data_IF_157884809082
#
_entry.id   IF_157884809082
#
_cell.length_a   1.000
_cell.length_b   1.000
_cell.length_c   1.000
_cell.angle_alpha   90.00
_cell.angle_beta   90.00
_cell.angle_gamma   90.00
#
_symmetry.space_group_name_H-M   'P 1'
#
loop_
_entity.id
_entity.type
_entity.pdbx_description
1 polymer ?
#
# COMPACT_ATOMS: atom_id res chain seq x y z
N UNK A 1 34.38 -46.26 4.39
CA UNK A 1 34.41 -44.68 3.75
C UNK A 1 32.55 -44.41 3.88
N UNK A 2 31.49 -45.45 3.41
CA UNK A 2 30.36 -44.51 3.95
C UNK A 2 29.88 -44.10 4.81
N UNK A 3 29.80 -44.54 5.92
CA UNK A 3 29.67 -44.29 7.59
C UNK A 3 30.47 -42.40 7.29
N UNK A 4 31.23 -42.27 7.25
CA UNK A 4 32.04 -41.43 6.90
C UNK A 4 31.10 -39.69 5.79
N UNK A 5 30.77 -40.61 4.81
CA UNK A 5 29.99 -39.93 4.06
C UNK A 5 28.53 -39.31 4.57
N UNK A 6 28.00 -40.21 5.25
CA UNK A 6 26.74 -40.55 5.95
C UNK A 6 26.69 -39.07 6.95
N UNK A 7 27.85 -39.16 7.99
CA UNK A 7 28.05 -38.61 8.72
C UNK A 7 28.24 -36.52 8.01
N UNK A 8 29.05 -36.55 7.42
CA UNK A 8 28.93 -35.76 6.90
C UNK A 8 27.79 -35.04 6.02
N UNK A 9 27.05 -35.72 5.42
CA UNK A 9 25.93 -35.71 5.02
C UNK A 9 24.86 -34.69 5.71
N UNK A 10 24.44 -35.86 7.00
CA UNK A 10 23.94 -35.11 8.25
C UNK A 10 24.23 -33.83 8.65
N UNK A 11 25.58 -33.68 9.13
CA UNK A 11 25.96 -32.70 9.48
C UNK A 11 25.84 -31.41 8.46
N UNK A 12 25.87 -31.50 7.40
CA UNK A 12 25.39 -30.23 6.09
C UNK A 12 24.07 -30.04 5.75
N UNK A 13 22.94 -31.16 5.82
CA UNK A 13 21.89 -31.30 6.30
C UNK A 13 21.29 -30.62 7.25
N UNK A 14 21.39 -30.83 8.54
CA UNK A 14 21.10 -29.83 9.75
C UNK A 14 21.85 -28.68 9.75
N UNK A 15 22.94 -28.09 8.95
CA UNK A 15 23.33 -26.91 9.06
C UNK A 15 22.73 -26.02 7.81
N UNK A 16 22.18 -26.76 7.09
CA UNK A 16 21.64 -26.02 5.67
C UNK A 16 19.68 -25.70 6.32
N UNK A 17 19.32 -26.53 6.99
CA UNK A 17 17.61 -26.38 7.52
C UNK A 17 17.60 -25.40 8.95
N UNK A 18 18.64 -25.31 9.30
CA UNK A 18 18.69 -23.98 10.38
C UNK A 18 18.96 -22.48 9.52
N UNK A 19 20.05 -22.53 8.83
CA UNK A 19 20.45 -21.33 7.84
C UNK A 19 19.10 -20.90 7.08
N UNK A 20 18.07 -21.88 6.38
CA UNK A 20 17.32 -21.74 5.57
C UNK A 20 16.54 -20.43 5.80
N UNK A 21 16.85 -19.41 5.62
CA UNK A 21 15.67 -17.65 5.21
C UNK A 21 14.60 -18.05 4.64
N UNK A 22 13.72 -18.59 4.96
CA UNK A 22 12.47 -18.49 4.16
C UNK A 22 12.20 -16.72 3.91
N UNK A 23 12.53 -15.81 2.65
CA UNK A 23 12.19 -14.84 2.24
C UNK A 23 10.46 -14.62 2.38
N UNK A 24 9.50 -14.01 3.10
CA UNK A 24 8.08 -14.43 2.80
C UNK A 24 8.52 -12.72 1.70
N UNK A 25 7.83 -13.36 0.26
CA UNK A 25 7.56 -12.39 -0.89
C UNK A 25 6.22 -12.10 -0.10
N UNK A 26 5.73 -10.92 0.80
CA UNK A 26 4.90 -9.99 0.56
C UNK A 26 5.13 -8.43 0.39
N UNK A 27 5.27 -8.03 -0.89
CA UNK A 27 4.55 -7.44 -1.86
C UNK A 27 5.06 -5.90 -1.40
N UNK A 28 5.30 -4.88 -2.24
CA UNK A 28 4.27 -3.99 -2.66
C UNK A 28 4.78 -3.09 -3.86
N UNK A 29 4.38 -3.43 -5.42
CA UNK A 29 4.28 -2.48 -5.99
C UNK A 29 3.03 -1.97 -5.71
N UNK A 30 2.86 -0.98 -5.55
CA UNK A 30 1.74 0.09 -5.81
C UNK A 30 2.31 1.53 -6.58
N UNK A 31 1.72 1.42 -8.36
CA UNK A 31 1.13 2.45 -8.68
C UNK A 31 -0.31 2.07 -8.94
N UNK A 32 -1.18 2.45 -8.38
CA UNK A 32 -2.24 2.74 -8.73
C UNK A 32 -3.38 4.39 -8.95
N UNK A 33 -2.95 4.35 -10.56
CA UNK A 33 -3.74 5.54 -10.95
C UNK A 33 -4.23 6.71 -10.69
N UNK A 34 -2.84 7.31 -11.43
CA UNK A 34 -3.12 8.72 -11.68
C UNK A 34 -4.50 8.94 -12.60
N UNK A 35 -5.43 9.89 -12.07
CA UNK A 35 -6.14 11.32 -12.68
C UNK A 35 -7.25 11.47 -12.13
N UNK A 36 -7.49 12.53 -11.06
CA UNK A 36 -8.64 13.58 -10.55
C UNK A 36 -8.98 13.94 -11.85
N UNK A 37 -10.17 14.09 -12.50
CA UNK A 37 -10.90 15.03 -13.44
C UNK A 37 -11.51 16.59 -12.29
N UNK A 38 -10.99 17.29 -12.42
CA UNK A 38 -11.42 18.26 -11.83
C UNK A 38 -12.38 19.55 -12.66
N UNK A 39 -13.60 19.93 -12.28
CA UNK A 39 -14.68 20.15 -13.16
C UNK A 39 -15.79 19.40 -13.26
N UNK A 40 -16.87 19.50 -12.95
CA UNK A 40 -17.87 21.06 -12.89
C UNK A 40 -19.01 20.80 -11.80
N UNK A 41 -19.69 21.82 -10.85
CA UNK A 41 -20.92 21.64 -10.65
C UNK A 41 -22.37 22.33 -11.59
N UNK A 42 -23.00 20.96 -12.09
CA UNK A 42 -23.98 21.12 -12.69
C UNK A 42 -25.36 21.32 -11.39
N UNK A 43 -26.05 22.68 -11.48
CA UNK A 43 -27.31 22.40 -10.66
C UNK A 43 -28.33 21.46 -11.55
N UNK A 44 -29.11 21.21 -10.57
CA UNK A 44 -30.46 20.54 -10.87
C UNK A 44 -31.50 21.18 -11.58
N UNK A 45 -31.56 21.91 -13.34
CA UNK A 45 -32.68 22.39 -13.25
C UNK A 45 -32.07 21.94 -15.16
N UNK A 46 -32.28 20.94 -15.83
CA UNK A 46 -32.80 21.29 -16.99
C UNK A 46 -32.95 19.48 -17.58
N UNK A 47 -33.86 19.19 -17.72
CA UNK A 47 -34.56 18.08 -18.24
C UNK A 47 -33.33 17.50 -19.57
N UNK A 48 -33.89 15.97 -19.83
CA UNK A 48 -33.95 15.18 -20.90
C UNK A 48 -33.11 14.18 -21.29
N UNK A 49 -34.42 13.12 -20.87
CA UNK A 49 -34.54 11.55 -21.72
C UNK A 49 -33.48 10.96 -22.44
N UNK A 50 -33.46 9.47 -21.72
CA UNK A 50 -33.15 8.11 -22.45
C UNK A 50 -31.66 8.01 -22.21
N UNK A 51 -31.55 6.65 -21.66
CA UNK A 51 -31.60 5.37 -21.95
C UNK A 51 -30.81 4.46 -21.24
N UNK A 52 -31.88 3.26 -21.04
CA UNK A 52 -31.99 2.47 -20.48
C UNK A 52 -30.41 1.61 -20.84
N UNK A 53 -30.04 0.77 -19.50
CA UNK A 53 -29.62 -0.49 -19.51
C UNK A 53 -28.46 -1.15 -18.68
N UNK A 54 -28.85 -1.37 -17.44
CA UNK A 54 -28.06 -2.69 -16.90
C UNK A 54 -26.54 -3.27 -16.69
N UNK A 55 -26.22 -3.20 -15.03
CA UNK A 55 -25.81 -3.99 -14.73
C UNK A 55 -24.65 -5.08 -15.08
N UNK A 56 -23.55 -5.04 -14.62
CA UNK A 56 -23.03 -6.18 -13.81
C UNK A 56 -21.51 -6.11 -13.28
N UNK A 57 -21.53 -6.04 -12.09
CA UNK A 57 -20.48 -6.99 -11.00
C UNK A 57 -19.17 -6.51 -11.05
N UNK A 58 -18.49 -5.50 -9.57
CA UNK A 58 -17.38 -6.04 -9.31
C UNK A 58 -17.44 -5.81 -7.70
N UNK A 59 -16.94 -6.10 -6.48
CA UNK A 59 -17.11 -6.10 -5.02
C UNK A 59 -16.46 -4.83 -4.72
N UNK A 60 -16.73 -4.03 -3.66
CA UNK A 60 -16.33 -2.60 -3.13
C UNK A 60 -15.73 -3.34 -1.92
N UNK A 61 -14.08 -2.69 -1.96
CA UNK A 61 -12.70 -2.93 -0.94
C UNK A 61 -13.16 -1.39 -0.12
N UNK A 62 -12.97 -1.74 1.42
CA UNK A 62 -13.37 -0.84 2.08
C UNK A 62 -12.07 -0.76 3.32
N UNK A 63 -11.97 0.82 3.18
CA UNK A 63 -10.79 1.58 4.02
C UNK A 63 -10.76 2.15 5.00
N UNK A 64 -10.19 1.69 6.11
CA UNK A 64 -10.39 1.92 7.26
C UNK A 64 -9.24 3.59 7.68
N UNK A 65 -10.04 5.11 7.59
CA UNK A 65 -9.96 5.51 8.95
C UNK A 65 -9.54 6.46 9.38
N UNK A 66 -7.89 6.05 9.76
CA UNK A 66 -7.39 7.12 10.31
C UNK A 66 -5.90 8.02 8.61
N UNK A 67 -6.69 9.08 9.06
CA UNK A 67 -6.22 10.31 8.12
C UNK A 67 -4.79 10.78 8.64
N UNK A 68 -3.51 9.98 7.71
CA UNK A 68 -2.11 10.30 8.70
C UNK A 68 -2.03 11.96 7.76
N UNK A 69 -1.42 12.64 8.81
CA UNK A 69 -1.22 14.01 7.53
C UNK A 69 -0.16 13.39 6.59
N UNK A 70 -0.34 14.33 5.19
CA UNK A 70 0.90 13.97 4.31
C UNK A 70 2.37 14.76 4.69
N UNK A 71 3.07 13.94 4.27
CA UNK A 71 4.77 14.64 4.26
C UNK A 71 4.29 16.39 3.58
N UNK A 72 3.91 16.76 2.79
CA UNK A 72 3.58 17.89 2.52
C UNK A 72 2.25 18.85 2.76
N UNK A 73 1.72 18.13 3.72
CA UNK A 73 0.56 18.97 4.01
C UNK A 73 0.76 20.00 4.78
N UNK A 74 -0.10 21.25 5.28
CA UNK A 74 0.31 22.11 6.57
C UNK A 74 0.38 21.55 7.75
N UNK A 75 1.45 22.19 8.46
CA UNK A 75 1.80 21.69 9.66
C UNK A 75 0.52 21.96 10.89
N UNK A 76 0.24 20.92 11.63
CA UNK A 76 -0.62 20.92 12.34
C UNK A 76 -0.57 21.92 13.63
N UNK A 77 0.78 22.56 13.82
CA UNK A 77 1.38 23.41 14.74
C UNK A 77 0.62 24.94 14.39
N UNK A 78 0.03 25.11 13.26
CA UNK A 78 -0.59 26.25 13.12
C UNK A 78 0.14 27.72 12.39
N UNK A 79 1.61 27.36 12.33
CA UNK A 79 2.80 27.90 11.87
C UNK A 79 2.79 28.19 10.55
N UNK A 80 1.87 27.66 9.62
CA UNK A 80 1.56 27.95 7.96
C UNK A 80 2.56 27.53 7.35
N UNK A 81 3.59 26.67 7.72
CA UNK A 81 4.65 25.81 7.14
C UNK A 81 3.94 24.13 6.82
N UNK A 82 5.11 24.04 5.89
CA UNK A 82 4.65 22.46 5.32
C UNK A 82 5.19 21.34 6.42
N UNK A 83 4.65 20.22 6.71
CA UNK A 83 4.89 19.38 8.08
C UNK A 83 6.25 18.58 7.61
N UNK A 84 6.40 18.53 6.70
CA UNK A 84 8.19 17.85 6.37
C UNK A 84 9.24 18.89 6.56
N UNK A 85 9.06 20.55 6.70
CA UNK A 85 10.02 21.15 7.25
C UNK A 85 9.06 22.07 8.46
N UNK A 86 8.39 21.64 9.09
CA UNK A 86 8.50 21.58 10.83
C UNK A 86 8.31 20.49 11.48
N UNK A 87 7.28 19.74 11.58
CA UNK A 87 7.54 18.60 12.65
C UNK A 87 7.29 17.20 12.14
N UNK A 88 8.32 17.04 10.90
CA UNK A 88 8.57 15.73 10.44
C UNK A 88 10.04 15.49 9.75
N UNK A 89 10.72 14.56 10.17
CA UNK A 89 10.14 13.12 10.87
C UNK A 89 11.38 13.20 11.73
N UNK A 90 10.88 13.95 13.41
CA UNK A 90 11.24 13.96 14.22
C UNK A 90 11.39 12.71 14.83
N UNK A 91 12.58 11.39 14.31
CA UNK A 91 12.79 10.42 15.28
C UNK A 91 13.61 10.68 16.46
N UNK A 92 12.91 10.94 17.31
CA UNK A 92 13.58 10.86 19.04
C UNK A 92 12.19 10.26 20.01
#
# INVERSE_FOLDING_TARGET
MFQNLMNQYESNLSKKLFRIQVENTSQQTAPQNATEIRGEVQDPASAATNTADQIKDKPKQVISGQKTLGRNDPCWCGSGKKWKKCHYPELN
#
